data_IF_175747737452
#
_entry.id   IF_175747737452
#
_cell.length_a   1.000
_cell.length_b   1.000
_cell.length_c   1.000
_cell.angle_alpha   90.00
_cell.angle_beta   90.00
_cell.angle_gamma   90.00
#
_symmetry.space_group_name_H-M   'P 1'
#
loop_
_entity.id
_entity.type
_entity.pdbx_description
1 polymer ?
#
# COMPACT_ATOMS: atom_id res chain seq x y z
N UNK A 1 10.03 2.25 11.65
CA UNK A 1 8.45 2.95 11.13
C UNK A 1 7.51 2.59 12.05
N UNK A 2 5.87 2.48 11.24
CA UNK A 2 4.82 2.32 12.05
C UNK A 2 4.70 0.79 11.55
N UNK A 3 3.69 0.55 13.04
CA UNK A 3 3.44 -1.20 13.32
C UNK A 3 2.47 -1.44 12.59
N UNK A 4 2.39 -2.47 11.98
CA UNK A 4 0.93 -3.04 11.03
C UNK A 4 0.41 -3.70 12.04
N UNK A 5 -0.92 -3.05 12.09
CA UNK A 5 -1.89 -3.59 12.98
C UNK A 5 -2.90 -4.66 12.73
N UNK A 6 -3.13 -4.96 11.35
CA UNK A 6 -3.42 -6.02 10.29
C UNK A 6 -3.29 -6.03 9.45
N UNK A 7 -3.37 -6.89 8.20
CA UNK A 7 -3.27 -7.48 7.06
C UNK A 7 -4.24 -8.03 6.56
N UNK A 8 -5.26 -7.13 5.52
CA UNK A 8 -6.64 -7.94 4.75
C UNK A 8 -5.65 -8.34 3.39
N UNK A 9 -6.22 -9.10 3.01
CA UNK A 9 -5.54 -10.33 1.69
C UNK A 9 -6.84 -10.22 0.49
N UNK A 10 -8.34 -10.07 0.93
CA UNK A 10 -9.48 -10.18 0.34
C UNK A 10 -9.08 -9.33 -1.12
N UNK A 11 -8.15 -9.07 -1.65
CA UNK A 11 -8.19 -8.14 -3.19
C UNK A 11 -6.60 -7.43 -3.14
N UNK A 12 -5.67 -8.37 -3.22
CA UNK A 12 -4.47 -7.68 -3.08
C UNK A 12 -4.32 -7.88 -1.79
N UNK A 13 -2.84 -6.88 -1.34
CA UNK A 13 -2.83 -7.15 0.39
C UNK A 13 -2.99 -5.79 0.86
N UNK A 14 -3.70 -5.33 2.21
CA UNK A 14 -3.99 -4.20 1.88
C UNK A 14 -3.04 -4.29 3.99
N UNK A 15 -2.16 -3.35 4.07
CA UNK A 15 -1.67 -3.18 5.15
C UNK A 15 -2.50 -2.13 6.09
N UNK A 16 -3.31 -1.66 7.57
CA UNK A 16 -3.75 -1.19 8.52
C UNK A 16 -2.67 -1.01 9.52
N UNK A 17 -2.02 0.30 9.34
CA UNK A 17 -0.94 1.18 10.25
C UNK A 17 -1.32 1.74 11.87
N UNK A 18 -0.81 1.48 12.82
CA UNK A 18 -1.11 1.59 14.59
C UNK A 18 -1.42 2.92 14.31
N UNK A 19 -1.08 4.02 13.70
CA UNK A 19 -1.28 5.19 13.32
C UNK A 19 -2.52 5.53 12.50
N UNK A 20 -3.68 5.07 12.21
CA UNK A 20 -4.15 4.77 11.17
C UNK A 20 -4.05 5.08 10.06
N UNK A 21 -2.87 5.18 9.33
CA UNK A 21 -2.70 4.82 7.91
C UNK A 21 -2.88 3.68 7.46
N UNK A 22 -2.73 3.73 5.56
CA UNK A 22 -3.68 2.30 5.06
C UNK A 22 -2.28 2.50 3.89
N UNK A 23 -2.37 0.93 3.87
CA UNK A 23 -1.44 0.78 2.63
C UNK A 23 -1.48 -0.55 1.54
N UNK A 24 -2.39 -0.24 0.37
CA UNK A 24 -2.93 -1.13 -0.45
C UNK A 24 -2.19 -1.39 -1.76
N UNK A 25 -1.93 -2.55 -1.83
CA UNK A 25 -1.42 -3.13 -3.43
C UNK A 25 -2.00 -4.29 -3.69
N UNK A 26 -2.71 -4.19 -5.32
CA UNK A 26 -3.54 -5.14 -6.09
C UNK A 26 -2.95 -5.08 -7.49
N UNK A 27 -3.72 -6.08 -7.70
CA UNK A 27 -3.27 -6.22 -9.44
C UNK A 27 -4.66 -5.69 -10.23
N UNK A 28 -4.63 -5.15 -11.32
CA UNK A 28 -5.18 -4.56 -12.08
C UNK A 28 -6.16 -6.33 -12.97
N UNK A 29 -7.55 -6.23 -12.67
CA UNK A 29 -8.58 -7.00 -13.51
C UNK A 29 -8.69 -6.48 -15.07
N UNK A 30 -8.02 -5.21 -14.98
CA UNK A 30 -8.45 -4.98 -16.55
C UNK A 30 -7.55 -4.59 -17.66
N UNK A 31 -6.18 -4.55 -16.65
CA UNK A 31 -4.86 -3.65 -17.66
C UNK A 31 -3.50 -4.57 -16.73
N UNK A 32 -2.58 -4.97 -17.27
CA UNK A 32 -1.24 -5.77 -17.23
C UNK A 32 -0.83 -4.59 -15.77
N UNK A 33 -1.28 -4.03 -15.03
CA UNK A 33 -0.57 -3.29 -13.91
C UNK A 33 -0.90 -3.60 -12.15
N UNK A 34 -0.10 -3.32 -11.93
CA UNK A 34 0.20 -3.50 -10.49
C UNK A 34 -0.85 -1.77 -9.63
N UNK A 35 -1.99 -1.92 -8.85
CA UNK A 35 -1.71 -0.39 -8.23
C UNK A 35 -1.59 -0.30 -6.81
N UNK A 36 -1.33 0.92 -6.70
CA UNK A 36 -0.59 1.12 -4.84
C UNK A 36 -1.51 2.12 -5.12
N UNK A 37 -2.48 2.28 -3.77
CA UNK A 37 -2.97 3.36 -2.87
C UNK A 37 -2.34 3.61 -1.48
N UNK A 38 -2.58 4.72 -1.37
CA UNK A 38 -2.37 5.01 0.62
C UNK A 38 -3.05 6.06 0.77
N UNK A 39 -3.49 5.90 2.30
CA UNK A 39 -3.89 6.95 2.80
C UNK A 39 -3.52 7.87 4.07
N UNK A 40 -3.13 8.60 4.51
CA UNK A 40 -2.38 8.92 5.62
C UNK A 40 -2.82 10.19 6.18
N UNK A 41 -2.09 10.71 7.48
CA UNK A 41 -2.99 11.85 7.81
C UNK A 41 -2.15 13.41 7.50
N UNK A 42 -1.43 13.12 6.44
CA UNK A 42 -0.44 14.43 5.46
C UNK A 42 -0.23 13.80 4.06
N UNK A 43 -0.36 15.20 3.15
CA UNK A 43 0.47 14.67 2.15
C UNK A 43 2.20 13.73 2.38
N UNK A 44 2.74 14.43 2.94
CA UNK A 44 4.03 13.81 3.00
C UNK A 44 4.05 11.86 3.51
N UNK A 45 3.08 11.78 4.69
CA UNK A 45 2.98 10.55 4.80
C UNK A 45 2.53 9.56 3.71
N UNK A 46 1.17 10.17 2.97
CA UNK A 46 0.86 9.48 1.72
C UNK A 46 1.90 9.41 0.65
N UNK A 47 2.67 10.37 0.46
CA UNK A 47 4.17 10.00 -0.54
C UNK A 47 5.09 8.81 0.03
N UNK A 48 5.23 8.84 1.08
CA UNK A 48 6.22 7.87 2.09
C UNK A 48 5.46 6.14 1.94
N UNK A 49 4.28 6.78 1.90
CA UNK A 49 3.66 5.32 1.71
C UNK A 49 3.26 4.65 0.25
N UNK A 50 2.92 5.57 -0.34
CA UNK A 50 3.25 5.20 -2.01
C UNK A 50 3.90 4.65 -2.41
N UNK A 51 5.67 5.64 -1.96
CA UNK A 51 7.19 5.17 -2.25
C UNK A 51 7.41 3.54 -1.88
N UNK A 52 7.15 3.57 -0.51
CA UNK A 52 6.99 2.00 0.64
C UNK A 52 6.59 1.09 -0.51
N UNK A 53 5.00 1.27 -0.65
CA UNK A 53 4.50 0.21 -1.94
C UNK A 53 4.64 0.56 -3.02
N UNK A 54 5.80 1.07 -3.80
CA UNK A 54 6.25 0.71 -5.00
C UNK A 54 7.36 0.32 -5.10
N UNK A 55 8.14 0.35 -4.11
CA UNK A 55 9.34 -0.12 -3.85
C UNK A 55 9.03 -1.79 -3.32
N UNK A 56 8.47 -2.28 -2.84
CA UNK A 56 7.70 -3.44 -2.30
C UNK A 56 7.32 -4.55 -3.23
N UNK A 57 7.20 -4.03 -4.84
CA UNK A 57 6.16 -5.02 -5.74
C UNK A 57 7.34 -4.86 -6.92
N UNK A 58 8.37 -3.43 -7.20
CA UNK A 58 9.09 -3.60 -8.19
C UNK A 58 9.97 -4.75 -8.58
N UNK A 59 10.15 -5.32 -7.65
CA UNK A 59 10.79 -6.89 -7.83
C UNK A 59 10.17 -7.73 -8.82
N UNK A 60 8.41 -7.73 -9.10
CA UNK A 60 7.85 -8.51 -9.43
C UNK A 60 6.79 -7.91 -10.61
N UNK A 61 7.22 -6.47 -10.84
CA UNK A 61 7.15 -5.92 -12.53
C UNK A 61 8.14 -6.17 -13.40
#
# INVERSE_FOLDING_TARGET
GTAVEDVGTADGFKLLLADGAWLLVRPSGTEPKLRVYAEGGSAARVRTLLDAGRDLVEPLV
#
